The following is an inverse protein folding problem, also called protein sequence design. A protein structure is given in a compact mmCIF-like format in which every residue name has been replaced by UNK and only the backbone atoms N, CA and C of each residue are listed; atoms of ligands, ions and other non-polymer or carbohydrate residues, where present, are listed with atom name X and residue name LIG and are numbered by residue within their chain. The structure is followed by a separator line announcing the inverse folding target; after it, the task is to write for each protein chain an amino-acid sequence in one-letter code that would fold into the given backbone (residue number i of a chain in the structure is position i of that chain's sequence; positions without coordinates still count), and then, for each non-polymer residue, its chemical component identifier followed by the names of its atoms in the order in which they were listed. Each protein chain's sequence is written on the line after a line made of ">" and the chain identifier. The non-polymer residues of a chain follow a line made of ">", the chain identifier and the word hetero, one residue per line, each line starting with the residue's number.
data_IF_146278263617
#
_entry.id   IF_146278263617
#
_cell.length_a   1.000
_cell.length_b   1.000
_cell.length_c   1.000
_cell.angle_alpha   90.00
_cell.angle_beta   90.00
_cell.angle_gamma   90.00
#
_symmetry.space_group_name_H-M   'P 1'
#
loop_
_entity.id
_entity.type
_entity.pdbx_description
1 polymer ?
#
# COMPACT_ATOMS: atom_id res chain seq x y z
N UNK A 1 23.25 -42.51 57.27
CA UNK A 1 22.00 -41.91 57.89
C UNK A 1 21.32 -41.67 59.16
N UNK A 2 21.06 -40.49 59.89
CA UNK A 2 20.65 -41.14 61.21
C UNK A 2 19.26 -41.67 61.55
N UNK A 3 18.51 -41.63 60.62
CA UNK A 3 16.69 -42.12 60.13
C UNK A 3 17.22 -43.81 60.38
N UNK A 4 18.32 -44.41 59.51
CA UNK A 4 18.84 -46.09 59.28
C UNK A 4 19.24 -46.04 60.71
N UNK A 5 19.83 -45.30 61.75
CA UNK A 5 20.59 -45.88 62.68
C UNK A 5 19.21 -45.84 63.88
N UNK A 6 18.89 -44.94 63.90
CA UNK A 6 17.57 -44.87 64.90
C UNK A 6 16.62 -46.09 64.42
N UNK A 7 16.06 -46.16 63.11
CA UNK A 7 15.68 -47.13 62.92
C UNK A 7 16.14 -49.40 63.66
N UNK A 8 16.96 -49.77 63.11
CA UNK A 8 17.55 -50.46 63.56
C UNK A 8 17.77 -50.57 64.86
N UNK A 9 18.17 -49.08 65.81
CA UNK A 9 18.20 -49.40 67.12
C UNK A 9 16.64 -49.82 67.49
N UNK A 10 15.93 -49.09 67.14
CA UNK A 10 14.45 -49.54 67.66
C UNK A 10 13.84 -51.10 67.41
N UNK A 11 14.32 -51.05 66.20
CA UNK A 11 14.16 -52.61 65.89
C UNK A 11 14.72 -53.91 66.40
N UNK A 12 15.87 -53.80 66.73
CA UNK A 12 16.52 -54.80 67.59
C UNK A 12 16.10 -54.34 69.13
N UNK A 13 15.68 -53.04 69.66
CA UNK A 13 14.92 -52.92 71.10
C UNK A 13 13.55 -53.93 71.24
N UNK A 14 13.15 -53.48 69.99
CA UNK A 14 11.86 -54.45 69.67
C UNK A 14 11.57 -55.72 69.54
N UNK A 15 13.11 -56.34 69.84
CA UNK A 15 12.98 -58.23 69.99
C UNK A 15 13.38 -58.86 68.43
N UNK A 16 13.52 -57.72 67.58
CA UNK A 16 14.12 -57.86 65.99
C UNK A 16 15.20 -58.78 66.33
N UNK A 17 15.40 -59.55 65.35
CA UNK A 17 17.40 -60.13 65.23
C UNK A 17 18.04 -59.49 64.58
N UNK A 18 19.32 -59.07 64.78
CA UNK A 18 19.67 -57.94 64.28
C UNK A 18 20.06 -58.47 63.11
N UNK A 19 20.16 -59.66 61.87
CA UNK A 19 20.20 -59.50 60.73
C UNK A 19 18.82 -59.47 60.08
N UNK A 20 17.57 -59.30 60.34
CA UNK A 20 16.34 -59.15 59.99
C UNK A 20 16.51 -57.20 59.98
N UNK A 21 16.67 -57.13 61.23
CA UNK A 21 16.85 -55.23 61.84
C UNK A 21 17.69 -54.56 60.18
N UNK A 22 18.91 -55.63 60.19
CA UNK A 22 19.95 -55.01 59.17
C UNK A 22 19.41 -54.74 57.55
N UNK A 23 18.64 -55.98 57.30
CA UNK A 23 17.86 -56.46 55.83
C UNK A 23 16.83 -55.41 55.99
N UNK A 24 16.06 -54.95 57.13
CA UNK A 24 15.30 -53.80 57.11
C UNK A 24 15.42 -52.56 56.69
N UNK A 25 16.56 -52.15 57.22
CA UNK A 25 16.90 -51.12 57.04
C UNK A 25 17.81 -50.62 56.29
N UNK A 26 18.80 -51.78 55.49
CA UNK A 26 19.03 -51.50 54.01
C UNK A 26 17.95 -51.52 53.23
N UNK A 27 16.70 -52.78 52.94
CA UNK A 27 16.07 -52.22 51.80
C UNK A 27 15.13 -51.00 52.13
N UNK A 28 14.62 -50.53 53.49
CA UNK A 28 14.01 -49.33 53.04
C UNK A 28 15.25 -47.84 53.12
N UNK A 29 16.25 -47.90 53.33
CA UNK A 29 17.07 -47.15 53.24
C UNK A 29 17.54 -47.24 51.24
N UNK A 30 17.41 -47.96 50.14
CA UNK A 30 17.43 -48.36 49.50
C UNK A 30 15.90 -47.79 48.50
N UNK A 31 14.77 -48.03 49.29
CA UNK A 31 13.89 -47.91 48.63
C UNK A 31 13.71 -45.87 48.80
N UNK A 32 14.15 -45.86 49.71
CA UNK A 32 14.19 -44.17 50.11
C UNK A 32 14.96 -43.32 49.24
N UNK A 33 16.07 -43.84 48.55
CA UNK A 33 17.49 -43.34 48.01
C UNK A 33 17.09 -43.85 46.28
N UNK A 34 16.14 -44.62 45.78
CA UNK A 34 15.89 -44.97 44.35
C UNK A 34 15.10 -44.73 44.12
N UNK A 35 13.47 -44.98 44.40
CA UNK A 35 12.13 -44.91 44.78
C UNK A 35 11.53 -43.49 44.76
N UNK A 36 11.78 -42.71 45.12
CA UNK A 36 11.16 -41.63 46.19
C UNK A 36 12.42 -40.20 45.68
N UNK A 37 11.25 -39.24 45.03
CA UNK A 37 11.78 -37.92 44.93
C UNK A 37 12.62 -36.88 46.03
N UNK A 38 13.40 -36.86 46.13
CA UNK A 38 14.19 -36.20 46.95
C UNK A 38 13.96 -34.71 47.43
N UNK A 39 14.07 -33.63 47.93
CA UNK A 39 13.30 -32.62 48.26
C UNK A 39 14.14 -31.51 47.39
N UNK A 40 15.68 -32.19 46.86
CA UNK A 40 16.34 -31.46 46.19
C UNK A 40 15.65 -31.27 44.24
N UNK A 41 15.49 -32.79 43.69
CA UNK A 41 14.57 -33.07 43.41
C UNK A 41 13.23 -32.49 42.51
N UNK A 42 12.83 -32.14 43.91
CA UNK A 42 11.65 -31.13 43.61
C UNK A 42 12.05 -29.36 43.58
N UNK A 43 12.84 -29.12 44.51
CA UNK A 43 13.56 -28.38 44.33
C UNK A 43 14.01 -27.53 43.03
N UNK A 44 14.51 -28.33 41.99
CA UNK A 44 15.24 -28.27 40.72
C UNK A 44 14.37 -28.31 39.50
N UNK A 45 13.28 -29.12 40.03
CA UNK A 45 12.19 -28.97 39.06
C UNK A 45 11.23 -27.74 39.02
N UNK A 46 10.87 -27.43 40.55
CA UNK A 46 10.71 -25.99 40.65
C UNK A 46 11.11 -24.84 40.02
N UNK A 47 12.50 -24.83 39.85
CA UNK A 47 13.12 -23.97 39.85
C UNK A 47 12.88 -23.93 38.09
N UNK A 48 13.53 -25.05 37.69
CA UNK A 48 12.93 -24.70 35.94
C UNK A 48 12.04 -24.62 35.65
N UNK A 49 10.90 -24.71 36.18
CA UNK A 49 9.18 -24.29 35.44
C UNK A 49 9.00 -22.89 35.90
N UNK A 50 9.93 -22.45 36.83
CA UNK A 50 9.64 -21.15 36.94
C UNK A 50 10.64 -20.51 36.15
N UNK A 51 11.72 -20.85 35.59
CA UNK A 51 12.25 -20.22 34.20
C UNK A 51 11.65 -20.37 33.40
N UNK A 52 11.05 -21.66 32.63
CA UNK A 52 10.30 -21.92 31.62
C UNK A 52 9.13 -20.78 31.65
N UNK A 53 8.36 -21.17 32.24
CA UNK A 53 7.34 -19.59 32.83
C UNK A 53 7.63 -18.08 32.44
N UNK A 54 9.09 -18.04 33.08
CA UNK A 54 9.50 -16.77 32.68
C UNK A 54 9.55 -16.83 31.56
N UNK A 55 10.58 -17.29 30.74
CA UNK A 55 11.32 -17.52 29.34
C UNK A 55 10.07 -17.11 28.72
N UNK A 56 8.68 -18.14 28.84
CA UNK A 56 7.62 -18.15 27.46
C UNK A 56 6.80 -16.68 28.02
N UNK A 57 6.83 -16.53 29.23
CA UNK A 57 6.31 -14.45 29.70
C UNK A 57 6.94 -13.96 28.71
N UNK A 58 8.15 -13.25 28.67
CA UNK A 58 9.24 -12.65 27.84
C UNK A 58 8.73 -12.98 26.63
N UNK A 59 8.74 -13.58 25.96
CA UNK A 59 9.36 -14.48 24.56
C UNK A 59 7.50 -13.82 23.58
N UNK A 60 6.41 -14.08 24.95
CA UNK A 60 5.03 -13.45 24.74
C UNK A 60 4.68 -11.71 24.57
N UNK A 61 5.81 -11.26 25.53
CA UNK A 61 5.38 -9.76 26.06
C UNK A 61 6.61 -9.42 24.58
N UNK A 62 7.50 -10.05 24.28
CA UNK A 62 8.24 -9.28 23.11
C UNK A 62 7.58 -9.23 21.65
N UNK A 63 6.57 -11.28 21.37
CA UNK A 63 5.94 -10.64 20.54
C UNK A 63 4.70 -10.09 20.51
N UNK A 64 4.02 -10.03 21.27
CA UNK A 64 2.81 -8.59 21.25
C UNK A 64 3.46 -7.33 21.22
N UNK A 65 4.53 -7.35 21.67
CA UNK A 65 5.48 -5.44 21.68
C UNK A 65 5.29 -5.72 20.14
N UNK A 66 6.12 -6.85 19.30
CA UNK A 66 6.28 -6.51 17.77
C UNK A 66 5.05 -6.52 16.90
N UNK A 67 4.08 -7.66 17.53
CA UNK A 67 2.58 -7.08 16.79
C UNK A 67 2.17 -5.61 16.86
N UNK A 68 2.04 -5.31 18.12
CA UNK A 68 1.67 -3.75 18.19
C UNK A 68 2.49 -3.09 17.41
N UNK A 69 3.57 -2.92 17.06
CA UNK A 69 4.71 -2.49 16.20
C UNK A 69 4.01 -2.41 14.62
N UNK A 70 4.16 -3.30 14.53
CA UNK A 70 3.36 -3.65 13.15
C UNK A 70 2.29 -2.84 12.72
N UNK A 71 1.22 -3.40 14.01
CA UNK A 71 -0.21 -2.48 13.63
C UNK A 71 -0.08 -1.17 13.00
N UNK A 72 0.54 -0.74 14.30
CA UNK A 72 0.81 1.06 14.03
C UNK A 72 2.00 1.40 12.51
N UNK A 73 2.60 0.73 11.83
CA UNK A 73 2.95 0.90 10.80
C UNK A 73 1.94 0.99 9.90
N UNK A 74 1.07 -0.08 9.68
CA UNK A 74 0.02 -0.49 9.20
C UNK A 74 -1.00 0.53 8.88
N UNK A 75 -1.14 1.20 10.24
CA UNK A 75 -1.98 1.87 10.64
C UNK A 75 -1.63 3.04 9.51
N UNK A 76 -0.18 3.62 9.93
CA UNK A 76 0.43 4.85 9.27
C UNK A 76 0.00 4.68 7.67
N UNK A 77 0.71 3.78 7.32
CA UNK A 77 0.53 3.15 5.53
C UNK A 77 -1.27 3.47 4.78
N UNK A 78 -1.89 2.85 6.10
CA UNK A 78 -3.52 3.28 5.87
C UNK A 78 -3.84 4.41 5.13
N UNK A 79 -3.52 5.20 6.65
CA UNK A 79 -3.37 7.20 6.14
C UNK A 79 -2.81 7.79 5.19
N UNK A 80 -1.91 7.34 5.02
CA UNK A 80 -0.71 7.58 3.93
C UNK A 80 -1.63 7.75 2.86
N UNK A 81 -2.08 6.35 2.30
CA UNK A 81 -3.06 5.96 0.59
C UNK A 81 -3.99 6.64 1.07
N UNK A 82 -4.55 6.68 2.17
CA UNK A 82 -5.69 7.55 1.97
C UNK A 82 -5.95 9.17 1.35
N UNK A 83 -4.25 9.75 1.92
CA UNK A 83 -4.17 10.85 1.69
C UNK A 83 -3.86 11.04 0.03
N UNK A 84 -2.51 9.92 -0.40
CA UNK A 84 -2.44 10.10 -1.99
C UNK A 84 -3.32 9.93 -2.66
N UNK A 85 -4.90 9.15 -2.04
CA UNK A 85 -5.91 8.65 -3.08
C UNK A 85 -6.58 9.87 -3.04
N UNK A 86 -6.72 11.05 -2.23
CA UNK A 86 -7.79 12.03 -1.95
C UNK A 86 -6.70 12.65 -2.74
N UNK A 87 -5.84 12.97 -2.89
CA UNK A 87 -4.61 13.86 -3.97
C UNK A 87 -4.57 13.56 -5.08
N UNK A 88 -4.65 12.26 -5.52
CA UNK A 88 -4.71 12.02 -6.82
C UNK A 88 -6.27 11.98 -7.13
N UNK A 89 -7.00 11.88 -6.84
CA UNK A 89 -8.57 12.41 -7.17
C UNK A 89 -8.66 13.66 -7.48
N UNK A 90 -8.24 14.49 -6.38
CA UNK A 90 -8.31 16.17 -6.96
C UNK A 90 -7.67 16.49 -8.13
N UNK A 91 -6.35 15.91 -8.27
CA UNK A 91 -5.47 16.38 -9.56
C UNK A 91 -5.89 16.00 -10.90
N UNK A 92 -6.70 14.87 -10.86
CA UNK A 92 -7.34 14.65 -12.28
C UNK A 92 -9.22 15.17 -12.21
N UNK A 93 -9.02 15.64 -11.24
CA UNK A 93 -10.62 16.23 -11.12
C UNK A 93 -10.31 18.16 -12.21
N UNK A 94 -8.99 18.32 -11.59
CA UNK A 94 -8.40 19.87 -12.11
C UNK A 94 -7.97 19.37 -13.49
N UNK A 95 -7.10 18.91 -13.97
CA UNK A 95 -6.73 18.06 -15.01
C UNK A 95 -8.03 18.37 -16.00
N UNK A 96 -9.28 17.21 -15.89
CA UNK A 96 -10.15 16.85 -16.54
C UNK A 96 -10.82 18.56 -16.72
N UNK A 97 -10.60 19.49 -15.48
CA UNK A 97 -11.50 20.60 -15.26
C UNK A 97 -10.54 21.86 -16.55
N UNK A 98 -9.33 21.95 -16.70
CA UNK A 98 -8.56 22.25 -17.25
C UNK A 98 -8.33 22.28 -18.80
N UNK A 99 -8.39 20.71 -18.98
CA UNK A 99 -8.70 20.14 -20.23
C UNK A 99 -9.91 20.22 -21.32
N UNK A 100 -11.13 20.66 -20.77
CA UNK A 100 -12.28 21.21 -20.82
C UNK A 100 -12.49 22.27 -21.14
N UNK A 101 -11.29 23.45 -20.47
CA UNK A 101 -11.47 24.95 -20.55
C UNK A 101 -10.63 25.04 -21.89
N UNK A 102 -9.21 24.41 -21.75
CA UNK A 102 -8.74 24.28 -23.37
C UNK A 102 -9.44 23.95 -24.44
N UNK A 103 -10.14 22.89 -24.44
CA UNK A 103 -10.53 22.56 -25.92
C UNK A 103 -11.84 23.50 -25.98
N UNK A 104 -12.37 23.89 -25.14
CA UNK A 104 -13.42 25.11 -24.98
C UNK A 104 -12.70 26.17 -25.99
N UNK A 105 -11.45 26.62 -25.16
CA UNK A 105 -11.28 27.91 -26.02
C UNK A 105 -10.63 27.89 -27.19
N UNK A 106 -10.22 26.50 -27.85
CA UNK A 106 -9.93 26.10 -28.84
C UNK A 106 -10.97 25.97 -29.95
N UNK A 107 -12.13 25.15 -29.66
CA UNK A 107 -13.03 25.50 -30.54
C UNK A 107 -14.26 26.79 -30.65
N UNK A 108 -13.78 27.76 -30.26
CA UNK A 108 -13.87 28.84 -29.96
C UNK A 108 -12.85 29.60 -31.17
N UNK A 109 -11.74 29.80 -31.11
CA UNK A 109 -10.83 30.26 -31.91
C UNK A 109 -11.10 29.13 -33.02
N UNK A 110 -11.11 28.41 -33.02
CA UNK A 110 -11.04 27.57 -34.76
C UNK A 110 -12.18 28.46 -35.54
N UNK A 111 -13.78 27.82 -34.53
CA UNK A 111 -14.96 28.96 -35.55
C UNK A 111 -15.06 30.28 -35.44
N UNK A 112 -13.88 30.82 -34.59
CA UNK A 112 -13.81 32.40 -34.75
C UNK A 112 -13.21 32.40 -36.56
N UNK A 113 -11.84 32.16 -36.39
CA UNK A 113 -10.89 31.75 -37.59
C UNK A 113 -11.32 31.36 -39.03
N UNK A 114 -11.96 30.55 -38.85
CA UNK A 114 -13.18 29.92 -40.15
C UNK A 114 -14.35 31.13 -40.24
N UNK A 115 -15.20 32.44 -39.39
CA UNK A 115 -16.07 33.08 -39.67
C UNK A 115 -15.24 34.25 -40.31
N UNK A 116 -14.19 34.85 -39.82
CA UNK A 116 -13.04 35.48 -40.57
C UNK A 116 -12.24 35.48 -41.68
N UNK A 117 -12.27 34.07 -41.79
CA UNK A 117 -11.91 33.30 -42.84
C UNK A 117 -12.44 33.53 -44.42
N UNK A 118 -13.67 33.23 -43.74
CA UNK A 118 -15.12 33.01 -44.86
C UNK A 118 -15.24 34.51 -45.02
N UNK A 119 -15.79 35.21 -44.12
CA UNK A 119 -15.86 36.76 -44.53
C UNK A 119 -14.84 37.53 -45.45
N UNK A 120 -13.52 37.20 -45.77
CA UNK A 120 -12.25 37.56 -45.95
C UNK A 120 -12.74 36.57 -47.32
N UNK A 121 -13.00 35.43 -47.70
CA UNK A 121 -13.14 35.36 -48.91
C UNK A 121 -14.16 35.42 -49.67
N UNK A 122 -15.74 35.92 -48.93
CA UNK A 122 -16.44 36.01 -49.72
C UNK A 122 -16.34 37.62 -50.24
N UNK A 123 -15.51 38.64 -49.57
CA UNK A 123 -14.76 40.06 -50.00
C UNK A 123 -14.16 39.61 -51.43
N UNK A 124 -13.12 38.99 -51.34
CA UNK A 124 -12.14 38.63 -51.97
C UNK A 124 -12.91 38.12 -53.53
N UNK A 125 -13.86 37.10 -53.49
CA UNK A 125 -14.81 37.12 -54.64
C UNK A 125 -15.53 37.78 -54.90
N UNK A 126 -15.77 38.99 -54.44
CA UNK A 126 -17.43 39.92 -54.79
C UNK A 126 -15.72 40.89 -55.51
N UNK A 127 -14.71 41.44 -54.73
CA UNK A 127 -13.87 42.30 -55.69
C UNK A 127 -13.68 41.67 -57.55
N UNK A 128 -13.33 40.48 -57.18
CA UNK A 128 -12.60 39.85 -58.49
C UNK A 128 -13.82 39.96 -59.47
N UNK A 129 -14.85 39.50 -58.86
CA UNK A 129 -16.05 39.75 -60.07
C UNK A 129 -16.54 40.97 -60.35
N UNK A 130 -16.21 42.28 -59.32
CA UNK A 130 -16.76 43.35 -60.08
C UNK A 130 -15.47 43.83 -61.22
N UNK A 131 -14.38 43.35 -60.26
CA UNK A 131 -12.93 43.17 -61.51
C UNK A 131 -12.95 42.73 -62.88
N UNK A 132 -13.62 41.31 -62.81
CA UNK A 132 -13.69 41.04 -64.36
C UNK A 132 -15.40 42.11 -65.03
N UNK A 133 -16.40 42.04 -64.38
CA UNK A 133 -17.22 42.79 -65.00
C UNK A 133 -16.47 44.31 -65.20
N UNK A 134 -16.17 44.62 -64.94
CA UNK A 134 -15.32 46.20 -65.42
C UNK A 134 -14.42 45.72 -66.68
N UNK A 135 -13.59 44.89 -66.65
CA UNK A 135 -12.52 44.61 -67.75
C UNK A 135 -13.50 44.31 -68.89
N UNK A 136 -14.35 43.37 -68.77
CA UNK A 136 -15.24 42.92 -69.93
C UNK A 136 -15.87 44.07 -70.52
N UNK A 137 -16.87 44.96 -69.79
CA UNK A 137 -16.90 46.16 -70.15
C UNK A 137 -16.26 46.96 -71.16
N UNK A 138 -15.02 47.26 -70.18
CA UNK A 138 -13.84 47.69 -70.73
C UNK A 138 -13.57 47.29 -72.68
N UNK A 139 -13.47 45.85 -72.42
CA UNK A 139 -13.35 45.45 -74.06
C UNK A 139 -14.32 45.20 -74.63
N UNK A 140 -15.50 45.17 -74.38
CA UNK A 140 -16.79 45.34 -75.29
C UNK A 140 -17.10 46.60 -75.70
N UNK A 141 -16.47 47.57 -75.07
CA UNK A 141 -16.88 49.00 -75.59
C UNK A 141 -15.42 49.52 -76.86
N UNK A 142 -14.72 48.92 -75.27
CA UNK A 142 -13.48 49.56 -76.98
C UNK A 142 -13.51 48.12 -78.10
N UNK A 143 -13.94 47.26 -77.98
CA UNK A 143 -14.06 46.54 -79.37
C UNK A 143 -15.18 46.85 -80.31
N UNK A 144 -16.38 47.32 -79.90
CA UNK A 144 -17.35 47.69 -80.38
C UNK A 144 -16.63 49.18 -81.31
N UNK A 145 -15.65 49.79 -80.68
CA UNK A 145 -14.98 51.32 -81.26
C UNK A 145 -14.29 50.91 -82.20
N UNK A 146 -13.48 49.92 -82.20
CA UNK A 146 -12.75 48.98 -83.03
C UNK A 146 -13.88 49.05 -84.52
N UNK A 147 -15.01 48.46 -84.43
CA UNK A 147 -15.75 47.93 -85.33
C UNK A 147 -16.53 49.08 -85.94
N UNK A 148 -16.85 50.32 -85.48
CA UNK A 148 -17.28 51.41 -86.15
C UNK A 148 -15.89 52.12 -86.68
N UNK A 149 -15.14 52.14 -86.18
CA UNK A 149 -14.22 52.70 -86.89
C UNK A 149 -13.84 51.80 -88.19
N UNK A 150 -13.39 50.83 -88.51
CA UNK A 150 -13.44 49.77 -88.99
C UNK A 150 -14.39 50.08 -90.35
N UNK A 151 -15.51 49.97 -90.11
CA UNK A 151 -17.21 50.34 -91.11
C UNK A 151 -17.13 51.44 -91.85
N UNK A 152 -15.99 52.89 -91.11
CA UNK A 152 -15.50 53.74 -91.66
C UNK A 152 -15.18 53.90 -92.60
N UNK A 153 -14.16 52.91 -92.85
CA UNK A 153 -13.28 52.64 -93.86
C UNK A 153 -13.23 52.10 -95.39
N UNK A 154 -14.65 51.52 -95.14
CA UNK A 154 -15.66 50.71 -96.29
C UNK A 154 -15.78 51.06 -96.78
#
# INVERSE_FOLDING_TARGET
>A
MKLGRNLYKTLVASNVSEQNATSITDALENVMTTALASKTDLSEARNELKAEITGVRDELKAEIAGVRHDLHELKLDMTKLEANMTTFRTEIRADMTTFRTEIRADMSEIRHTMEVNGERHSKELAKQENKLTLRFGTMLVGGLSLLFAALKYL
#
